data_IF_476833312049
#
_entry.id   IF_476833312049
#
_cell.length_a   1.000
_cell.length_b   1.000
_cell.length_c   1.000
_cell.angle_alpha   90.00
_cell.angle_beta   90.00
_cell.angle_gamma   90.00
#
_symmetry.space_group_name_H-M   'P 1'
#
loop_
_entity.id
_entity.type
_entity.pdbx_description
1 polymer ?
#
# COMPACT_ATOMS: atom_id res chain seq x y z
N UNK A 1 -28.95 -41.18 -9.14
CA UNK A 1 -29.12 -39.82 -7.98
C UNK A 1 -27.27 -40.33 -7.31
N UNK A 2 -26.04 -40.25 -8.16
CA UNK A 2 -24.90 -40.51 -7.91
C UNK A 2 -24.34 -39.47 -6.89
N UNK A 3 -24.63 -39.96 -5.09
CA UNK A 3 -23.57 -39.03 -4.24
C UNK A 3 -22.67 -38.97 -4.41
N UNK A 4 -22.50 -37.73 -4.85
CA UNK A 4 -20.72 -37.45 -5.19
C UNK A 4 -20.37 -36.93 -3.55
N UNK A 5 -19.24 -37.75 -3.05
CA UNK A 5 -19.26 -37.37 -1.79
C UNK A 5 -18.40 -36.03 -1.64
N UNK A 6 -19.26 -35.17 -0.80
CA UNK A 6 -18.19 -33.78 -0.55
C UNK A 6 -17.16 -33.58 -0.02
N UNK A 7 -15.98 -33.02 -0.86
CA UNK A 7 -14.78 -33.05 -0.76
C UNK A 7 -14.14 -33.26 0.90
N UNK A 8 -13.90 -33.73 1.51
CA UNK A 8 -13.20 -33.88 2.46
C UNK A 8 -11.65 -33.12 3.27
N UNK A 9 -11.79 -32.07 2.24
CA UNK A 9 -10.51 -31.52 2.75
C UNK A 9 -10.70 -30.02 3.37
N UNK A 10 -9.69 -29.30 3.98
CA UNK A 10 -10.56 -28.14 4.16
C UNK A 10 -10.70 -27.29 3.16
N UNK A 11 -11.94 -26.40 3.54
CA UNK A 11 -12.54 -25.88 2.15
C UNK A 11 -11.71 -24.84 1.96
N UNK A 12 -11.35 -24.72 0.43
CA UNK A 12 -10.05 -23.59 -0.04
C UNK A 12 -10.52 -22.49 -0.31
N UNK A 13 -10.06 -21.03 0.69
CA UNK A 13 -10.89 -20.01 0.10
C UNK A 13 -9.52 -19.04 -1.06
N UNK A 14 -10.21 -19.38 -1.91
CA UNK A 14 -9.28 -19.20 -3.07
C UNK A 14 -10.27 -17.95 -4.33
N UNK A 15 -9.35 -16.91 -4.81
CA UNK A 15 -10.26 -16.38 -6.19
C UNK A 15 -10.44 -17.03 -7.25
N UNK A 16 -9.16 -17.98 -7.10
CA UNK A 16 -8.94 -18.80 -8.74
C UNK A 16 -8.63 -20.29 -8.37
N UNK A 17 -9.95 -21.35 -8.88
CA UNK A 17 -9.32 -22.66 -8.03
C UNK A 17 -8.18 -23.57 -9.10
N UNK A 18 -8.11 -23.15 -9.68
CA UNK A 18 -6.52 -23.64 -11.08
C UNK A 18 -5.60 -23.72 -10.71
N UNK A 19 -5.68 -22.26 -9.58
CA UNK A 19 -3.94 -21.76 -9.07
C UNK A 19 -3.62 -22.27 -7.97
N UNK A 20 -4.88 -22.94 -7.22
CA UNK A 20 -4.56 -23.87 -6.09
C UNK A 20 -4.67 -25.22 -6.12
N UNK A 21 -4.09 -25.88 -7.10
CA UNK A 21 -3.82 -27.29 -7.60
C UNK A 21 -2.22 -27.67 -7.22
N UNK A 22 -2.21 -28.64 -6.60
CA UNK A 22 -0.72 -29.61 -5.87
C UNK A 22 -0.18 -28.69 -4.88
N UNK A 23 0.90 -29.67 -4.75
CA UNK A 23 1.89 -28.68 -3.72
C UNK A 23 1.90 -27.08 -3.77
N UNK A 24 1.76 -26.21 -2.38
CA UNK A 24 1.40 -25.04 -2.05
C UNK A 24 0.79 -24.15 -2.51
N UNK A 25 -0.46 -24.70 -2.72
CA UNK A 25 -1.80 -24.20 -2.75
C UNK A 25 -2.26 -23.25 -1.94
N UNK A 26 -1.57 -23.05 -0.99
CA UNK A 26 -2.13 -22.14 0.14
C UNK A 26 -1.50 -21.20 -0.44
N UNK A 27 -0.84 -20.67 -1.27
CA UNK A 27 0.12 -19.41 -1.95
C UNK A 27 -1.40 -18.46 -2.14
N UNK A 28 -2.30 -19.18 -2.62
CA UNK A 28 -3.68 -18.77 -3.46
C UNK A 28 -4.60 -18.23 -2.62
N UNK A 29 -4.38 -19.01 -1.80
CA UNK A 29 -5.47 -18.29 -0.50
C UNK A 29 -4.83 -17.13 0.45
N UNK A 30 -3.76 -17.04 0.03
CA UNK A 30 -3.00 -15.37 0.54
C UNK A 30 -3.18 -14.69 -0.42
N UNK A 31 -3.09 -14.80 -1.43
CA UNK A 31 -3.10 -14.26 -2.66
C UNK A 31 -4.46 -12.96 -2.77
N UNK A 32 -5.34 -14.29 -2.38
CA UNK A 32 -6.92 -14.10 -2.63
C UNK A 32 -7.26 -13.07 -1.21
N UNK A 33 -6.19 -13.23 -0.27
CA UNK A 33 -6.52 -12.46 1.16
C UNK A 33 -6.00 -11.26 0.50
N UNK A 34 -4.29 -10.99 -0.06
CA UNK A 34 -3.98 -9.94 -0.36
C UNK A 34 -4.71 -8.92 -1.53
N UNK A 35 -5.41 -9.50 -2.44
CA UNK A 35 -6.36 -9.16 -3.06
C UNK A 35 -7.25 -8.12 -2.76
N UNK A 36 -8.12 -8.49 -1.86
CA UNK A 36 -9.02 -8.07 -1.08
C UNK A 36 -8.62 -7.02 -0.07
N UNK A 37 -7.89 -7.25 0.42
CA UNK A 37 -6.95 -6.01 1.62
C UNK A 37 -6.56 -5.37 0.88
N UNK A 38 -5.93 -5.17 -0.37
CA UNK A 38 -5.53 -3.77 -1.04
C UNK A 38 -6.74 -3.52 -1.71
N UNK A 39 -7.54 -3.91 -2.24
CA UNK A 39 -8.97 -3.27 -2.61
C UNK A 39 -9.32 -2.56 -1.51
N UNK A 40 -9.41 -2.87 -0.26
CA UNK A 40 -10.29 -2.44 1.15
C UNK A 40 -9.02 -1.30 1.60
N UNK A 41 -8.19 -1.28 1.68
CA UNK A 41 -6.59 -0.44 1.85
C UNK A 41 -6.79 0.67 0.91
N UNK A 42 -6.99 0.46 -0.06
CA UNK A 42 -7.30 1.57 -1.47
C UNK A 42 -7.91 2.67 -1.19
N UNK A 43 -9.61 1.61 -1.40
CA UNK A 43 -10.70 2.63 -0.22
C UNK A 43 -10.70 3.21 0.68
N UNK A 44 -10.33 2.71 1.71
CA UNK A 44 -9.78 3.32 3.29
C UNK A 44 -8.94 4.46 3.14
N UNK A 45 -7.60 4.06 2.41
CA UNK A 45 -7.00 5.29 2.38
C UNK A 45 -7.39 6.89 1.50
N UNK A 46 -8.31 6.33 0.62
CA UNK A 46 -9.06 7.21 -0.35
C UNK A 46 -9.96 8.53 0.22
N UNK A 47 -10.81 7.13 1.06
CA UNK A 47 -11.88 7.91 1.84
C UNK A 47 -11.70 8.93 3.46
N UNK A 48 -10.55 8.11 3.51
CA UNK A 48 -9.62 8.85 5.29
C UNK A 48 -9.35 10.61 4.55
N UNK A 49 -8.41 10.35 2.91
CA UNK A 49 -8.31 11.54 2.92
C UNK A 49 -9.64 12.34 2.25
N UNK A 50 -10.62 11.67 1.75
CA UNK A 50 -11.24 12.77 1.16
C UNK A 50 -12.20 13.77 2.64
N UNK A 51 -12.46 12.96 3.80
CA UNK A 51 -12.78 13.40 4.76
C UNK A 51 -11.76 14.13 5.63
N UNK A 52 -10.23 14.13 5.36
CA UNK A 52 -9.56 15.33 5.72
C UNK A 52 -9.23 16.55 5.10
N UNK A 53 -10.34 16.54 3.70
CA UNK A 53 -10.77 17.84 2.56
C UNK A 53 -10.07 17.80 1.37
N UNK A 54 -9.66 16.39 1.26
CA UNK A 54 -8.69 16.73 -0.75
C UNK A 54 -9.30 15.08 -1.18
N UNK A 55 -10.31 15.04 -1.48
CA UNK A 55 -11.19 13.99 -2.21
C UNK A 55 -10.53 13.91 -3.59
N UNK A 56 -9.85 14.65 -3.90
CA UNK A 56 -9.40 14.50 -5.46
C UNK A 56 -8.05 13.60 -5.63
N UNK A 57 -7.37 13.39 -4.60
CA UNK A 57 -6.47 12.27 -4.52
C UNK A 57 -6.31 11.11 -4.59
N UNK A 58 -5.76 10.59 -5.53
CA UNK A 58 -5.81 9.04 -6.00
C UNK A 58 -4.54 8.40 -4.26
N UNK A 59 -4.92 6.72 -4.26
CA UNK A 59 -4.23 6.20 -3.37
C UNK A 59 -2.36 6.29 -3.57
N UNK A 60 -2.37 6.46 -4.79
CA UNK A 60 -0.70 6.65 -5.35
C UNK A 60 -0.58 7.90 -4.72
N UNK A 61 -1.19 9.17 -4.76
CA UNK A 61 -0.69 10.81 -4.33
C UNK A 61 -0.65 10.90 -3.06
N UNK A 62 -1.71 10.12 -2.46
CA UNK A 62 -1.71 9.62 -0.92
C UNK A 62 -0.65 9.48 -0.37
N UNK A 63 -0.08 8.04 -0.56
CA UNK A 63 1.07 7.33 -0.44
C UNK A 63 2.26 8.59 -0.52
N UNK A 64 2.54 8.66 -1.79
CA UNK A 64 3.83 9.96 -2.13
C UNK A 64 4.14 10.69 -1.32
N UNK A 65 2.08 11.32 -0.89
CA UNK A 65 2.60 13.09 0.07
C UNK A 65 3.38 12.62 1.93
N UNK A 66 2.47 11.42 1.99
CA UNK A 66 2.85 10.37 3.16
C UNK A 66 4.01 10.25 3.61
N UNK A 67 4.87 9.14 2.26
CA UNK A 67 5.92 9.17 1.90
C UNK A 67 6.78 10.55 2.20
N UNK A 68 6.36 11.66 1.56
CA UNK A 68 7.11 12.68 1.34
C UNK A 68 7.16 13.76 2.87
N UNK A 69 6.30 13.43 3.57
CA UNK A 69 6.01 14.25 4.71
C UNK A 69 6.92 13.60 5.87
N UNK A 70 7.16 12.73 5.67
CA UNK A 70 8.25 11.12 6.43
C UNK A 70 9.61 11.80 6.68
N UNK A 71 9.64 11.96 8.50
CA UNK A 71 11.15 12.18 8.97
C UNK A 71 12.61 13.75 8.54
N UNK A 72 11.42 14.59 7.66
CA UNK A 72 11.89 16.26 7.73
C UNK A 72 12.95 16.09 6.82
N UNK A 73 13.26 15.35 5.59
CA UNK A 73 14.63 14.95 4.66
C UNK A 73 13.83 15.21 3.56
N UNK A 74 14.20 16.20 2.24
CA UNK A 74 13.42 16.14 1.17
C UNK A 74 14.02 14.98 0.07
N UNK A 75 13.17 14.70 -0.27
CA UNK A 75 13.60 12.99 -1.47
C UNK A 75 13.25 13.80 -2.37
N UNK A 76 13.95 12.48 -3.30
CA UNK A 76 14.02 12.46 -4.80
C UNK A 76 13.53 11.52 -5.43
N UNK A 77 12.98 11.33 -6.62
CA UNK A 77 11.95 10.72 -7.43
C UNK A 77 12.13 8.96 -6.95
N UNK A 78 13.41 8.93 -7.37
CA UNK A 78 13.96 7.49 -6.91
C UNK A 78 13.84 7.27 -5.14
N UNK A 79 14.31 7.90 -4.04
CA UNK A 79 14.09 7.81 -2.85
C UNK A 79 12.50 7.57 -3.06
N UNK A 80 11.55 7.72 -3.33
CA UNK A 80 10.48 7.72 -3.08
C UNK A 80 9.89 6.17 -3.90
N UNK A 81 10.10 6.28 -5.17
CA UNK A 81 9.96 4.83 -5.64
C UNK A 81 10.13 3.75 -4.96
N UNK A 82 11.60 4.03 -4.65
CA UNK A 82 12.51 2.51 -3.94
C UNK A 82 11.84 2.38 -2.56
N UNK A 83 11.45 3.63 -1.67
CA UNK A 83 11.00 3.20 -0.83
C UNK A 83 9.36 2.45 -0.73
N UNK A 84 8.83 2.85 -1.59
CA UNK A 84 7.03 2.41 -2.25
C UNK A 84 7.45 1.07 -3.14
N UNK A 85 8.19 0.72 -3.38
CA UNK A 85 8.35 -0.51 -4.06
C UNK A 85 7.39 -0.55 -5.25
N UNK A 86 8.16 0.74 -5.85
CA UNK A 86 7.51 0.88 -7.55
C UNK A 86 8.51 1.39 -8.63
N UNK A 87 8.07 0.43 -9.63
CA UNK A 87 8.84 0.41 -10.75
C UNK A 87 8.67 1.49 -12.06
N UNK A 88 7.61 1.47 -11.79
CA UNK A 88 7.27 2.56 -13.05
C UNK A 88 7.27 4.24 -12.33
N UNK A 89 8.62 4.78 -12.66
CA UNK A 89 9.02 5.77 -11.98
C UNK A 89 7.72 7.46 -12.29
N UNK A 90 6.97 7.03 -13.83
CA UNK A 90 6.26 7.70 -14.87
C UNK A 90 5.16 7.98 -13.69
N UNK A 91 4.66 7.27 -13.24
CA UNK A 91 3.39 7.19 -12.34
C UNK A 91 3.35 7.82 -10.70
N UNK A 92 4.92 7.80 -9.86
CA UNK A 92 5.48 8.94 -9.47
C UNK A 92 5.49 10.48 -9.75
N UNK A 93 5.87 10.59 -10.49
CA UNK A 93 6.25 11.51 -11.41
C UNK A 93 5.04 12.54 -11.63
N UNK A 94 4.13 11.57 -11.87
CA UNK A 94 2.68 12.26 -12.24
C UNK A 94 2.14 12.88 -10.69
N UNK A 95 2.20 11.92 -9.89
CA UNK A 95 1.87 12.29 -8.37
C UNK A 95 2.71 13.48 -8.37
N UNK A 96 3.47 13.65 -8.18
CA UNK A 96 4.30 15.17 -7.51
C UNK A 96 4.11 15.98 -8.06
N UNK A 97 4.11 15.66 -9.60
CA UNK A 97 3.38 16.95 -10.19
C UNK A 97 2.20 17.81 -9.90
N UNK A 98 1.30 16.77 -9.48
CA UNK A 98 -0.33 16.99 -9.17
C UNK A 98 -0.39 17.58 -7.76
N UNK A 99 0.70 16.95 -6.86
CA UNK A 99 1.15 17.36 -5.59
C UNK A 99 1.60 18.43 -5.44
N UNK A 100 2.89 18.97 -6.16
CA UNK A 100 3.24 20.41 -6.46
C UNK A 100 2.32 21.23 -6.88
N UNK A 101 1.69 21.12 -7.97
CA UNK A 101 0.34 21.82 -8.56
C UNK A 101 -0.76 22.60 -7.39
N UNK A 102 -0.98 21.23 -5.85
CA UNK A 102 -2.05 21.37 -5.21
C UNK A 102 -1.15 22.00 -3.94
N UNK A 103 -0.13 22.61 -4.40
CA UNK A 103 1.14 23.53 -3.17
C UNK A 103 0.87 22.57 -2.20
N UNK A 104 1.00 20.86 -1.91
CA UNK A 104 0.81 20.02 -0.95
C UNK A 104 2.25 19.79 -0.84
N UNK A 105 2.99 19.62 -1.73
CA UNK A 105 4.83 19.98 -1.74
C UNK A 105 5.52 20.54 -2.65
N UNK A 106 7.10 21.31 -2.30
CA UNK A 106 7.36 22.21 -2.94
C UNK A 106 8.99 21.57 -3.62
N UNK A 107 9.50 21.77 -5.00
CA UNK A 107 10.22 20.97 -5.35
C UNK A 107 11.44 22.34 -5.17
N UNK A 108 12.64 21.68 -4.75
CA UNK A 108 14.10 22.14 -5.06
C UNK A 108 14.75 21.48 -6.20
N UNK A 109 15.63 22.21 -6.91
CA UNK A 109 16.33 21.92 -8.05
C UNK A 109 17.77 21.92 -7.54
N UNK A 110 18.04 20.76 -7.63
CA UNK A 110 19.67 21.09 -7.04
C UNK A 110 20.70 20.11 -7.82
N UNK A 111 21.59 20.34 -8.73
CA UNK A 111 22.41 20.13 -9.49
C UNK A 111 21.09 19.49 -10.71
N UNK A 112 21.29 18.58 -11.33
CA UNK A 112 20.34 17.51 -12.10
C UNK A 112 18.69 17.21 -11.62
N UNK A 113 18.96 16.84 -10.30
CA UNK A 113 17.51 15.91 -9.56
C UNK A 113 16.81 17.22 -9.10
N UNK A 114 15.65 17.02 -8.93
CA UNK A 114 14.78 17.53 -7.71
C UNK A 114 14.58 17.26 -6.66
N UNK A 115 14.40 17.60 -5.57
CA UNK A 115 14.24 17.17 -4.18
C UNK A 115 12.87 18.00 -3.38
N UNK A 116 11.90 17.24 -3.29
CA UNK A 116 10.80 17.34 -2.35
C UNK A 116 10.43 17.24 -1.79
N UNK A 117 9.65 18.69 -0.66
CA UNK A 117 9.76 18.51 0.62
C UNK A 117 7.96 19.03 0.66
N UNK A 118 7.79 18.27 2.26
CA UNK A 118 6.41 18.48 2.28
C UNK A 118 5.72 20.09 2.68
N UNK A 119 5.01 21.07 2.34
CA UNK A 119 4.87 22.05 2.34
C UNK A 119 4.09 22.30 4.01
N UNK A 120 3.63 23.73 4.88
CA UNK A 120 2.80 23.68 5.52
C UNK A 120 1.38 23.00 5.71
N UNK A 121 1.22 23.74 4.05
CA UNK A 121 -0.32 23.17 3.76
C UNK A 121 -0.05 21.47 3.70
N UNK A 122 0.38 20.84 3.25
CA UNK A 122 0.72 19.67 2.94
C UNK A 122 0.65 18.64 4.26
N UNK A 123 1.62 19.08 5.27
CA UNK A 123 1.91 18.77 6.41
C UNK A 123 1.01 19.19 7.26
N UNK A 124 -0.23 19.90 7.18
CA UNK A 124 -1.50 19.71 7.97
C UNK A 124 -2.91 19.24 7.48
N UNK A 125 -2.69 18.79 6.11
CA UNK A 125 -3.76 18.30 5.78
C UNK A 125 -3.17 16.53 5.94
N UNK A 126 -1.84 15.81 5.86
CA UNK A 126 -1.40 14.57 6.85
C UNK A 126 -1.80 14.94 8.53
N UNK A 127 -1.92 15.99 8.51
CA UNK A 127 -2.19 15.62 10.40
C UNK A 127 -3.80 15.62 10.54
N UNK A 128 -4.37 16.24 9.63
CA UNK A 128 -6.02 16.06 9.26
C UNK A 128 -6.60 14.55 8.48
N UNK A 129 -5.72 13.94 7.99
CA UNK A 129 -5.70 13.09 8.16
C UNK A 129 -5.01 11.93 8.93
N UNK A 130 -4.14 12.05 9.27
CA UNK A 130 -4.21 11.24 10.70
C UNK A 130 -5.15 11.35 12.31
N UNK A 131 -5.68 12.00 12.25
CA UNK A 131 -6.59 12.50 12.92
C UNK A 131 -8.18 11.63 12.79
N UNK A 132 -8.35 12.07 11.50
CA UNK A 132 -9.64 11.19 10.78
C UNK A 132 -8.98 9.44 11.43
N UNK A 133 -7.86 9.01 10.66
CA UNK A 133 -7.57 7.68 11.08
C UNK A 133 -7.91 7.13 12.65
N UNK A 134 -7.42 7.88 13.34
CA UNK A 134 -7.24 7.64 14.94
C UNK A 134 -8.75 7.23 15.25
N UNK A 135 -9.69 8.23 15.20
CA UNK A 135 -11.34 8.23 15.10
C UNK A 135 -11.41 7.00 14.52
N UNK A 136 -11.52 7.07 13.35
CA UNK A 136 -12.54 5.79 12.21
C UNK A 136 -11.69 4.54 12.47
N UNK A 137 -10.77 4.34 12.59
CA UNK A 137 -9.89 2.96 12.01
C UNK A 137 -9.23 2.52 13.74
N UNK A 138 -8.45 3.43 13.98
CA UNK A 138 -7.54 3.35 15.36
C UNK A 138 -8.06 2.60 16.81
N UNK A 139 -9.03 3.41 16.73
CA UNK A 139 -10.14 4.10 18.56
C UNK A 139 -11.16 2.39 18.07
N UNK A 140 -11.41 1.91 16.52
CA UNK A 140 -12.53 1.06 16.41
C UNK A 140 -11.63 -0.69 16.47
N UNK A 141 -10.33 -0.49 16.49
CA UNK A 141 -9.53 -1.29 16.19
C UNK A 141 -9.02 -2.24 17.51
N UNK A 142 -9.51 -3.69 17.68
CA UNK A 142 -8.79 -4.42 19.23
C UNK A 142 -7.71 -4.03 19.43
N UNK A 143 -7.25 -3.67 20.63
CA UNK A 143 -6.13 -2.85 21.53
C UNK A 143 -5.42 -3.62 22.24
N UNK A 144 -5.41 -4.73 22.53
CA UNK A 144 -4.84 -5.89 22.90
C UNK A 144 -3.21 -6.41 22.74
N UNK A 145 -2.51 -5.87 23.64
CA UNK A 145 -0.96 -6.30 23.29
C UNK A 145 -0.83 -7.12 22.47
N UNK A 146 -1.81 -8.54 22.07
CA UNK A 146 -1.72 -10.16 21.07
C UNK A 146 -2.09 -9.39 19.83
N UNK A 147 -2.91 -8.64 19.94
CA UNK A 147 -3.39 -7.61 18.59
C UNK A 147 -2.36 -6.95 17.85
N UNK A 148 -1.45 -6.27 18.79
CA UNK A 148 -0.07 -5.44 18.36
C UNK A 148 0.95 -6.26 17.61
N UNK A 149 1.01 -7.34 18.46
CA UNK A 149 2.29 -9.04 18.39
C UNK A 149 1.81 -9.20 16.81
N UNK A 150 0.45 -9.78 16.50
CA UNK A 150 -0.05 -10.07 15.58
C UNK A 150 -0.06 -9.32 14.42
N UNK A 151 -0.54 -8.08 14.55
CA UNK A 151 -0.02 -7.29 13.25
C UNK A 151 1.62 -6.72 12.94
N UNK A 152 2.10 -6.96 14.29
CA UNK A 152 3.39 -7.00 13.57
C UNK A 152 4.29 -8.42 12.57
N UNK A 153 3.71 -9.04 12.89
CA UNK A 153 3.97 -10.55 12.20
C UNK A 153 3.42 -10.57 10.78
N UNK A 154 2.28 -10.20 11.05
CA UNK A 154 1.47 -9.65 9.63
C UNK A 154 2.24 -8.91 8.44
N UNK A 155 2.73 -7.94 9.12
CA UNK A 155 3.60 -6.88 8.32
C UNK A 155 5.29 -7.24 8.07
N UNK A 156 5.91 -7.99 8.86
CA UNK A 156 6.84 -8.80 8.67
C UNK A 156 6.41 -9.50 7.35
N UNK A 157 5.69 -11.08 7.28
CA UNK A 157 4.94 -11.37 6.41
C UNK A 157 5.18 -11.16 4.85
N UNK A 158 4.36 -10.32 5.20
CA UNK A 158 3.87 -9.03 4.00
C UNK A 158 5.14 -8.53 3.17
N UNK A 159 6.18 -8.04 3.92
CA UNK A 159 7.87 -7.76 3.71
C UNK A 159 8.19 -8.86 3.03
N UNK A 160 8.12 -9.85 3.53
CA UNK A 160 8.90 -11.13 3.21
C UNK A 160 8.57 -11.48 1.69
N UNK A 161 7.07 -11.81 1.34
CA UNK A 161 6.53 -11.87 0.50
C UNK A 161 6.67 -11.29 -0.87
N UNK A 162 6.55 -9.44 -0.62
CA UNK A 162 6.68 -8.52 -1.68
C UNK A 162 8.18 -8.78 -1.73
N UNK A 163 9.66 -9.37 -1.64
CA UNK A 163 11.04 -9.79 -2.07
C UNK A 163 10.68 -11.20 -2.59
N UNK A 164 9.90 -11.84 -2.35
CA UNK A 164 9.53 -13.05 -3.26
C UNK A 164 8.92 -12.80 -4.57
N UNK A 165 7.97 -11.74 -4.55
CA UNK A 165 7.30 -11.50 -5.67
C UNK A 165 7.89 -11.01 -6.86
N UNK A 166 9.34 -10.00 -6.42
CA UNK A 166 10.08 -9.10 -6.56
C UNK A 166 11.28 -10.66 -7.57
N UNK A 167 11.38 -11.52 -7.06
CA UNK A 167 12.25 -12.67 -7.22
C UNK A 167 11.55 -13.43 -8.45
N UNK A 168 10.47 -14.12 -8.25
CA UNK A 168 9.43 -14.79 -9.03
C UNK A 168 9.48 -13.56 -10.61
N UNK A 169 8.81 -12.41 -10.03
CA UNK A 169 8.47 -11.43 -11.51
C UNK A 169 10.20 -11.45 -12.26
N UNK A 170 11.37 -11.61 -11.57
CA UNK A 170 12.48 -11.22 -12.62
C UNK A 170 12.78 -12.87 -12.80
N UNK A 171 12.31 -14.05 -12.29
CA UNK A 171 12.17 -15.33 -12.97
C UNK A 171 11.36 -15.43 -14.46
N UNK A 172 10.38 -14.90 -14.16
CA UNK A 172 9.36 -14.88 -15.29
C UNK A 172 9.75 -14.18 -16.13
N UNK A 173 10.02 -12.95 -16.43
CA UNK A 173 10.65 -12.00 -17.00
C UNK A 173 11.76 -12.36 -17.87
N UNK A 174 12.33 -13.67 -17.52
CA UNK A 174 13.83 -14.34 -18.50
C UNK A 174 13.20 -15.56 -19.22
N UNK A 175 12.31 -16.26 -19.21
CA UNK A 175 11.42 -17.22 -19.43
C UNK A 175 10.82 -16.86 -20.85
#
# INVERSE_FOLDING_TARGET
>A
MADDPLPSGPRRIVSSSHLAEGPGWESSEFEFGLIIAFHAFTRWTQRCMAAAGMPELSALEILVLHNTNSRDRDKRLSDICFLLNIEDSHTVNYALKKLLRLELLEGRKRGKEVFYRTTATGAALCQSYRRIREQCLLETLPSGEADGAELRRIAAALRALSGQYDQASRAAAAL
#
